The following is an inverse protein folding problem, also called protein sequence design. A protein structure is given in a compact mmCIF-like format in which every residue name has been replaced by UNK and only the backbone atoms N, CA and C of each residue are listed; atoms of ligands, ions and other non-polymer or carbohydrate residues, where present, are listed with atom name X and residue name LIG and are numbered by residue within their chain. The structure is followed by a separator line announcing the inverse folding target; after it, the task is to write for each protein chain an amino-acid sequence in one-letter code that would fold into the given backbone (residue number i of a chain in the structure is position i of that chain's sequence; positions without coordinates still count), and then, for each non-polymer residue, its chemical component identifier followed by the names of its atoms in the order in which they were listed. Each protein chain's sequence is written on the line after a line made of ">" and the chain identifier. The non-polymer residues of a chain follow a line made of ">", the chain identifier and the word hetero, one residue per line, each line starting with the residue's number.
data_IF_813601633348
#
_entry.id   IF_813601633348
#
_cell.length_a   1.000
_cell.length_b   1.000
_cell.length_c   1.000
_cell.angle_alpha   90.00
_cell.angle_beta   90.00
_cell.angle_gamma   90.00
#
_symmetry.space_group_name_H-M   'P 1'
#
loop_
_entity.id
_entity.type
_entity.pdbx_description
1 polymer ?
#
# COMPACT_ATOMS: atom_id res chain seq x y z
N UNK A 1 -51.26 -11.47 17.71
CA UNK A 1 -50.02 -11.75 17.82
C UNK A 1 -49.39 -11.22 16.42
N UNK A 2 -49.20 -9.79 15.80
CA UNK A 2 -47.63 -9.59 15.62
C UNK A 2 -47.02 -10.56 15.06
N UNK A 3 -46.57 -10.36 13.98
CA UNK A 3 -45.61 -9.30 13.28
C UNK A 3 -45.39 -8.56 11.73
N UNK A 4 -45.26 -7.63 11.74
CA UNK A 4 -45.04 -6.40 10.77
C UNK A 4 -44.01 -6.72 10.16
N UNK A 5 -44.09 -7.40 8.84
CA UNK A 5 -42.28 -7.55 7.89
C UNK A 5 -42.66 -6.04 6.90
N UNK A 6 -41.70 -5.25 7.65
CA UNK A 6 -41.58 -3.79 6.56
C UNK A 6 -40.96 -3.68 5.47
N UNK A 7 -40.75 -4.15 4.76
CA UNK A 7 -40.03 -4.23 2.91
C UNK A 7 -39.92 -2.16 3.39
N UNK A 8 -38.60 -2.11 3.44
CA UNK A 8 -37.82 -1.19 3.24
C UNK A 8 -37.33 -1.21 1.96
N UNK A 9 -38.10 -1.14 0.33
CA UNK A 9 -37.70 -0.85 -0.77
C UNK A 9 -37.07 0.56 -0.87
N UNK A 10 -35.54 0.57 -1.09
CA UNK A 10 -34.45 1.85 -0.94
C UNK A 10 -34.67 2.04 -2.39
N UNK A 11 -35.93 3.31 -2.78
CA UNK A 11 -36.04 3.58 -4.10
C UNK A 11 -34.88 4.46 -3.97
N UNK A 12 -32.90 4.14 -4.39
CA UNK A 12 -32.19 5.31 -4.72
C UNK A 12 -32.81 6.32 -5.77
N UNK A 13 -32.87 7.79 -5.51
CA UNK A 13 -32.93 8.47 -6.25
C UNK A 13 -32.36 9.05 -7.31
N UNK A 14 -32.96 9.56 -8.77
CA UNK A 14 -32.97 10.41 -9.97
C UNK A 14 -31.44 11.14 -9.10
N UNK A 15 -30.57 10.91 -9.45
CA UNK A 15 -29.15 12.07 -9.79
C UNK A 15 -28.31 12.08 -11.11
N UNK A 16 -29.51 12.95 -11.54
CA UNK A 16 -28.67 13.70 -12.64
C UNK A 16 -28.14 14.70 -12.36
N UNK A 17 -27.13 14.23 -12.30
CA UNK A 17 -25.67 15.31 -12.52
C UNK A 17 -24.66 14.02 -11.97
N UNK A 18 -23.60 14.29 -13.55
CA UNK A 18 -22.48 13.54 -13.42
C UNK A 18 -21.47 13.09 -12.30
N UNK A 19 -21.84 12.77 -11.20
CA UNK A 19 -20.86 12.47 -10.27
C UNK A 19 -19.75 11.63 -10.77
N UNK A 20 -18.50 11.88 -10.85
CA UNK A 20 -17.45 11.14 -11.07
C UNK A 20 -17.64 10.25 -10.29
N UNK A 21 -17.24 8.99 -11.02
CA UNK A 21 -16.83 7.83 -10.28
C UNK A 21 -16.21 7.46 -9.05
N UNK A 22 -16.32 6.70 -8.04
CA UNK A 22 -15.68 7.10 -6.58
C UNK A 22 -14.25 6.26 -6.78
N UNK A 23 -12.93 6.99 -7.44
CA UNK A 23 -12.13 5.84 -7.09
C UNK A 23 -10.77 5.67 -6.24
N UNK A 24 -11.32 6.31 -5.24
CA UNK A 24 -10.86 6.46 -3.83
C UNK A 24 -11.00 5.37 -3.19
N UNK A 25 -12.34 5.23 -2.89
CA UNK A 25 -12.82 3.32 -2.31
C UNK A 25 -11.71 2.31 -2.65
N UNK A 26 -12.15 2.05 -3.77
CA UNK A 26 -11.16 0.46 -4.50
C UNK A 26 -10.01 0.80 -4.57
N UNK A 27 -9.61 2.02 -4.41
CA UNK A 27 -8.11 2.07 -4.91
C UNK A 27 -7.39 1.69 -3.00
N UNK A 28 -8.23 2.73 -2.36
CA UNK A 28 -8.01 2.45 -0.96
C UNK A 28 -8.12 0.64 -0.47
N UNK A 29 -8.90 0.03 -1.00
CA UNK A 29 -9.46 -1.27 -0.81
C UNK A 29 -7.92 -2.81 -1.24
N UNK A 30 -7.84 -1.65 -2.76
CA UNK A 30 -6.27 -2.83 -3.03
C UNK A 30 -5.29 -2.31 -2.30
N UNK A 31 -4.86 -0.77 -1.41
CA UNK A 31 -3.75 -0.68 -0.32
C UNK A 31 -3.90 -1.56 0.57
N UNK A 32 -5.34 -1.50 0.94
CA UNK A 32 -5.54 -2.85 2.35
C UNK A 32 -5.05 -3.75 2.24
N UNK A 33 -5.67 -4.80 0.67
CA UNK A 33 -5.04 -5.95 0.28
C UNK A 33 -3.76 -6.09 0.38
N UNK A 34 -3.00 -5.27 -0.86
CA UNK A 34 -1.37 -4.90 -0.66
C UNK A 34 -0.88 -5.16 0.44
N UNK A 35 -1.47 -4.32 1.70
CA UNK A 35 -0.47 -4.26 3.05
C UNK A 35 -0.60 -5.36 3.56
N UNK A 36 -1.30 -6.50 4.07
CA UNK A 36 -1.68 -7.52 4.41
C UNK A 36 -1.12 -8.48 3.36
N UNK A 37 -0.52 -8.41 2.10
CA UNK A 37 0.07 -9.60 1.51
C UNK A 37 1.65 -8.83 1.23
N UNK A 38 2.32 -7.75 1.17
CA UNK A 38 3.59 -7.41 0.67
C UNK A 38 4.09 -6.44 2.01
N UNK A 39 2.97 -5.60 2.73
CA UNK A 39 4.15 -4.77 3.54
C UNK A 39 3.63 -5.45 4.76
N UNK A 40 3.32 -6.21 5.28
CA UNK A 40 3.20 -6.95 6.66
C UNK A 40 4.97 -8.12 6.36
N UNK A 41 4.39 -8.66 5.20
CA UNK A 41 5.65 -9.41 4.88
C UNK A 41 7.14 -8.57 4.62
N UNK A 42 7.03 -7.20 4.18
CA UNK A 42 8.69 -6.45 4.49
C UNK A 42 8.73 -6.28 5.49
N UNK A 43 7.57 -5.62 6.34
CA UNK A 43 8.07 -5.49 8.07
C UNK A 43 8.74 -6.67 9.03
N UNK A 44 8.02 -8.19 8.13
CA UNK A 44 9.01 -9.27 8.85
C UNK A 44 10.62 -9.13 8.62
N UNK A 45 10.81 -8.70 7.24
CA UNK A 45 12.38 -9.22 7.20
C UNK A 45 13.09 -7.84 7.65
N UNK A 46 12.43 -6.68 8.23
CA UNK A 46 12.86 -5.86 8.89
C UNK A 46 13.31 -5.95 10.11
N UNK A 47 12.49 -6.81 10.29
CA UNK A 47 12.71 -7.77 12.13
C UNK A 47 13.90 -8.73 11.92
N UNK A 48 13.87 -9.30 11.02
CA UNK A 48 14.95 -10.30 10.65
C UNK A 48 16.75 -9.74 10.36
N UNK A 49 16.59 -8.55 9.92
CA UNK A 49 17.38 -8.00 9.49
C UNK A 49 18.00 -7.09 10.36
N UNK A 50 16.90 -6.91 11.45
CA UNK A 50 17.93 -6.27 13.00
C UNK A 50 18.21 -7.07 14.04
N UNK A 51 18.11 -8.64 13.26
CA UNK A 51 18.15 -9.91 14.47
C UNK A 51 19.86 -10.62 14.10
N UNK A 52 20.10 -10.49 14.92
CA UNK A 52 21.30 -11.19 14.37
C UNK A 52 21.52 -13.01 13.57
N UNK A 53 21.70 -13.30 12.49
CA UNK A 53 21.69 -14.68 12.11
C UNK A 53 20.67 -15.21 11.69
N UNK A 54 19.76 -14.00 10.98
CA UNK A 54 18.20 -14.78 10.43
C UNK A 54 18.27 -13.68 9.08
N UNK A 55 19.53 -12.91 8.78
CA UNK A 55 19.12 -12.78 7.16
C UNK A 55 19.02 -13.57 5.83
N UNK A 56 19.20 -14.53 6.84
CA UNK A 56 18.99 -15.15 5.07
C UNK A 56 17.06 -15.71 4.83
N UNK A 57 16.28 -15.32 6.15
CA UNK A 57 15.05 -15.19 6.27
C UNK A 57 14.21 -14.04 4.92
N UNK A 58 15.35 -13.23 5.17
CA UNK A 58 15.06 -12.14 4.10
C UNK A 58 15.27 -12.49 2.53
N UNK A 59 15.99 -13.24 2.23
CA UNK A 59 16.75 -13.62 1.01
C UNK A 59 16.19 -13.19 -0.12
N UNK A 60 14.63 -13.42 0.03
CA UNK A 60 13.57 -13.45 -1.53
C UNK A 60 12.94 -11.75 -1.43
N UNK A 61 13.40 -10.85 -0.57
CA UNK A 61 13.09 -9.38 -0.42
C UNK A 61 13.09 -8.98 -2.01
N UNK A 62 13.66 -8.87 -2.80
CA UNK A 62 13.78 -8.62 -4.11
C UNK A 62 12.84 -9.21 -4.84
N UNK A 63 12.21 -10.04 -4.51
CA UNK A 63 10.76 -10.68 -5.40
C UNK A 63 9.84 -10.60 -4.86
N UNK A 64 9.46 -10.22 -3.69
CA UNK A 64 8.03 -9.09 -2.79
C UNK A 64 8.42 -7.98 -3.01
N UNK A 65 9.22 -6.93 -2.94
CA UNK A 65 9.13 -5.52 -3.68
C UNK A 65 8.55 -5.77 -5.53
N UNK A 66 9.59 -6.41 -6.10
CA UNK A 66 9.07 -6.75 -7.20
C UNK A 66 7.57 -7.31 -7.46
N UNK A 67 6.81 -7.88 -6.67
CA UNK A 67 5.42 -8.43 -6.61
C UNK A 67 4.38 -7.37 -6.63
N UNK A 68 5.03 -6.72 -5.15
CA UNK A 68 4.22 -5.24 -4.64
C UNK A 68 4.31 -4.25 -6.25
N UNK A 69 5.85 -4.05 -6.94
CA UNK A 69 5.49 -3.10 -7.59
C UNK A 69 4.57 -3.42 -8.69
N UNK A 70 4.78 -4.86 -9.21
CA UNK A 70 3.42 -4.80 -10.83
C UNK A 70 2.31 -4.81 -10.16
N UNK A 71 2.06 -5.54 -9.04
CA UNK A 71 0.67 -5.34 -8.81
C UNK A 71 0.29 -3.80 -8.56
N UNK A 72 0.78 -2.81 -7.83
CA UNK A 72 0.78 -1.31 -7.93
C UNK A 72 0.33 -1.08 -9.64
N UNK A 73 1.53 -1.18 -10.58
CA UNK A 73 1.54 -1.16 -11.80
C UNK A 73 0.38 -1.70 -12.53
N UNK A 74 -0.32 -2.89 -11.86
CA UNK A 74 -1.63 -3.81 -12.69
C UNK A 74 -2.49 -2.84 -12.34
N UNK A 75 -2.72 -2.19 -11.45
CA UNK A 75 -3.93 -1.59 -11.15
C UNK A 75 -4.46 -0.79 -12.03
N UNK A 76 -5.87 -0.56 -12.27
CA UNK A 76 -6.81 0.17 -13.49
C UNK A 76 -6.31 1.37 -13.23
N UNK A 77 -6.13 2.17 -14.72
CA UNK A 77 -6.01 3.84 -14.74
C UNK A 77 -6.99 4.81 -14.15
N UNK A 78 -6.37 5.57 -13.48
CA UNK A 78 -6.94 6.47 -12.13
C UNK A 78 -6.86 7.63 -12.80
N UNK A 79 -8.04 8.00 -13.10
CA UNK A 79 -8.44 9.35 -13.85
C UNK A 79 -8.08 10.83 -12.48
N UNK A 80 -8.38 10.49 -11.43
CA UNK A 80 -8.19 11.40 -10.05
C UNK A 80 -7.00 11.66 -9.67
N UNK A 81 -6.24 12.70 -10.55
CA UNK A 81 -4.64 13.02 -10.21
C UNK A 81 -3.76 12.84 -9.10
N UNK A 82 -4.81 13.07 -7.80
CA UNK A 82 -4.76 12.79 -6.59
C UNK A 82 -4.17 11.63 -6.26
N UNK A 83 -5.21 10.26 -6.43
CA UNK A 83 -4.90 9.25 -6.22
C UNK A 83 -3.81 8.50 -7.56
N UNK A 84 -3.57 9.24 -8.59
CA UNK A 84 -2.54 8.78 -9.82
C UNK A 84 -1.66 8.82 -8.96
N UNK A 85 -0.84 10.19 -8.71
CA UNK A 85 -0.16 10.59 -8.18
C UNK A 85 0.59 10.02 -6.80
N UNK A 86 0.03 9.63 -6.08
CA UNK A 86 0.19 8.54 -5.18
C UNK A 86 0.60 7.25 -5.67
N UNK A 87 0.10 6.54 -6.14
CA UNK A 87 -0.10 5.36 -7.08
C UNK A 87 1.43 5.23 -7.49
N UNK A 88 1.83 6.74 -8.66
CA UNK A 88 2.72 6.60 -8.81
C UNK A 88 4.22 7.17 -8.27
N UNK A 89 4.21 7.41 -7.35
CA UNK A 89 4.98 8.02 -6.22
C UNK A 89 5.39 6.56 -5.13
N UNK A 90 4.20 5.81 -5.21
CA UNK A 90 4.81 4.27 -4.70
C UNK A 90 5.86 3.38 -6.04
N UNK A 91 5.06 3.26 -6.90
CA UNK A 91 6.07 2.60 -7.83
C UNK A 91 7.63 2.75 -7.89
N UNK A 92 7.29 4.48 -8.39
CA UNK A 92 8.78 5.12 -8.20
C UNK A 92 9.26 5.02 -7.01
N UNK A 93 9.22 4.62 -5.81
CA UNK A 93 9.88 4.81 -4.81
C UNK A 93 10.39 3.20 -4.58
N UNK A 94 9.43 2.20 -5.07
CA UNK A 94 9.76 1.00 -4.90
C UNK A 94 10.78 0.41 -5.84
N UNK A 95 10.26 1.01 -7.26
CA UNK A 95 11.70 1.25 -8.60
C UNK A 95 11.40 -0.41 -8.94
N UNK A 96 11.65 -0.22 -10.34
CA UNK A 96 11.60 -1.65 -11.16
C UNK A 96 13.54 -1.92 -10.98
N UNK A 97 14.31 -2.74 -11.18
CA UNK A 97 15.02 -3.19 -10.61
C UNK A 97 16.49 -2.86 -11.37
N UNK A 98 16.05 -2.14 -12.51
CA UNK A 98 16.81 -1.34 -13.46
C UNK A 98 16.71 0.25 -13.58
N UNK A 99 16.12 0.50 -13.21
CA UNK A 99 15.11 2.09 -12.71
C UNK A 99 15.09 2.42 -11.46
N UNK A 100 15.69 3.31 -10.60
CA UNK A 100 15.66 4.04 -9.56
C UNK A 100 14.23 3.82 -8.51
N UNK A 101 14.99 3.61 -7.32
CA UNK A 101 14.15 3.41 -6.45
C UNK A 101 14.87 2.39 -5.10
N UNK A 102 13.80 1.94 -4.45
CA UNK A 102 14.52 0.89 -3.09
C UNK A 102 15.16 -0.68 -3.67
N UNK A 103 14.51 -0.65 -5.17
CA UNK A 103 15.19 -2.21 -5.64
C UNK A 103 16.19 -2.30 -6.13
N UNK A 104 16.77 -1.40 -6.51
CA UNK A 104 18.44 -0.84 -6.83
C UNK A 104 19.66 -1.64 -5.65
N UNK A 105 18.87 -1.21 -4.57
CA UNK A 105 19.90 -1.06 -3.15
C UNK A 105 19.80 -2.85 -3.05
N UNK A 106 18.85 -3.34 -3.08
CA UNK A 106 18.92 -5.26 -2.98
C UNK A 106 19.73 -5.59 -3.68
N UNK A 107 20.82 -6.37 -3.26
CA UNK A 107 21.95 -7.37 -3.73
C UNK A 107 21.87 -8.66 -3.59
N UNK A 108 22.45 -9.65 -3.93
CA UNK A 108 22.47 -10.99 -3.43
C UNK A 108 22.74 -11.65 -1.60
N UNK A 109 21.65 -12.32 -1.17
CA UNK A 109 21.70 -12.10 0.51
C UNK A 109 23.34 -12.87 0.75
N UNK A 110 24.19 -13.65 0.13
CA UNK A 110 25.39 -13.70 0.59
C UNK A 110 26.37 -12.90 0.46
N UNK A 111 25.97 -11.59 -0.33
CA UNK A 111 27.25 -10.18 -0.55
C UNK A 111 27.19 -9.38 0.81
N UNK A 112 28.34 -9.00 1.94
CA UNK A 112 28.60 -8.52 2.69
C UNK A 112 27.74 -7.26 2.79
N UNK A 113 27.07 -6.56 2.04
CA UNK A 113 26.39 -5.48 1.98
C UNK A 113 24.96 -5.87 1.61
N UNK A 114 24.33 -7.12 2.15
CA UNK A 114 22.77 -6.95 1.83
C UNK A 114 22.36 -6.88 2.91
N UNK A 115 22.39 -7.23 3.99
CA UNK A 115 21.55 -6.47 5.12
C UNK A 115 21.76 -5.27 5.44
N UNK A 116 22.51 -4.06 5.46
CA UNK A 116 22.77 -2.40 5.17
C UNK A 116 22.09 -2.35 4.65
N UNK A 117 22.20 -2.90 3.01
CA UNK A 117 21.09 -2.17 1.92
C UNK A 117 19.73 -2.40 1.45
N UNK A 118 19.36 -3.75 2.37
CA UNK A 118 18.23 -4.47 2.26
C UNK A 118 17.36 -3.23 3.44
N UNK A 119 17.70 -2.88 4.77
CA UNK A 119 17.37 -2.25 5.49
C UNK A 119 16.78 -1.02 5.04
N UNK A 120 18.10 -0.57 4.15
CA UNK A 120 17.61 1.10 3.83
C UNK A 120 16.39 1.30 2.74
N UNK A 121 16.30 0.10 1.71
CA UNK A 121 15.68 -0.16 0.52
C UNK A 121 13.78 -0.52 1.41
N UNK A 122 14.35 -1.11 2.41
CA UNK A 122 12.92 -1.37 3.17
C UNK A 122 12.11 -0.36 4.17
N UNK A 123 13.48 0.70 4.50
CA UNK A 123 12.98 2.04 5.51
C UNK A 123 12.00 2.68 3.86
N UNK A 124 13.06 3.29 2.83
CA UNK A 124 12.48 4.02 1.61
C UNK A 124 10.95 3.73 1.41
N UNK A 125 10.83 2.25 1.29
CA UNK A 125 9.39 1.24 0.90
C UNK A 125 8.23 2.01 1.95
N UNK A 126 8.67 1.48 3.59
CA UNK A 126 7.84 1.71 4.52
C UNK A 126 7.25 3.52 4.86
N UNK A 127 8.46 4.32 4.78
CA UNK A 127 8.22 5.66 4.81
C UNK A 127 7.52 6.15 3.82
N UNK A 128 7.31 5.95 2.71
CA UNK A 128 6.55 6.36 1.26
C UNK A 128 4.98 5.64 1.35
N UNK A 129 5.11 4.23 2.07
CA UNK A 129 3.73 3.99 2.61
C UNK A 129 2.92 4.92 3.57
N UNK A 130 4.45 5.44 4.43
CA UNK A 130 3.12 5.95 5.66
C UNK A 130 2.90 7.30 5.09
N UNK A 131 3.62 8.34 4.29
CA UNK A 131 2.86 9.53 3.18
C UNK A 131 1.73 9.12 2.45
N UNK A 132 1.47 7.92 2.04
CA UNK A 132 0.64 7.54 1.17
C UNK A 132 -0.93 7.34 1.84
N UNK A 133 -0.18 6.65 3.41
CA UNK A 133 -1.46 5.94 4.18
C UNK A 133 -1.98 7.81 4.43
N UNK A 134 -1.32 8.61 5.11
CA UNK A 134 -1.72 10.12 5.79
C UNK A 134 -2.35 10.79 4.60
N UNK A 135 -1.97 10.40 3.50
CA UNK A 135 -2.71 11.62 2.33
C UNK A 135 -4.13 10.89 1.91
N UNK A 136 -4.48 9.62 2.09
CA UNK A 136 -5.40 8.89 1.53
C UNK A 136 -6.50 9.35 2.37
N UNK A 137 -6.03 9.18 4.46
CA UNK A 137 -6.83 9.17 5.17
C UNK A 137 -7.41 10.44 5.12
N UNK A 138 -6.33 11.66 4.45
CA UNK A 138 -6.81 13.15 4.64
C UNK A 138 -7.95 13.13 3.27
N UNK A 139 -7.52 12.36 2.33
CA UNK A 139 -8.39 12.06 0.78
C UNK A 139 -9.98 11.80 1.15
N UNK A 140 -10.02 10.82 1.96
CA UNK A 140 -11.20 9.86 2.29
C UNK A 140 -12.45 10.77 3.17
N UNK A 141 -11.80 11.80 3.97
CA UNK A 141 -12.06 12.75 5.37
C UNK A 141 -12.81 14.00 4.45
N UNK A 142 -11.88 14.35 3.11
CA UNK A 142 -12.23 15.51 2.40
C UNK A 142 -13.09 15.17 1.78
N UNK A 143 -13.31 13.94 1.03
CA UNK A 143 -14.65 13.40 0.32
C UNK A 143 -15.39 12.97 0.98
N UNK A 144 -15.49 13.58 2.03
CA UNK A 144 -16.96 13.28 3.51
C UNK A 144 -17.65 11.85 3.34
N UNK A 145 -16.65 11.00 3.23
CA UNK A 145 -17.09 9.50 3.69
C UNK A 145 -17.10 9.43 5.10
N UNK A 146 -17.96 8.63 4.94
CA UNK A 146 -18.33 8.56 6.65
C UNK A 146 -18.10 7.17 7.51
N UNK A 147 -17.62 6.43 7.15
CA UNK A 147 -17.19 4.97 7.21
C UNK A 147 -15.75 5.48 8.11
N UNK A 148 -15.49 4.63 8.90
CA UNK A 148 -13.73 4.76 9.28
C UNK A 148 -12.74 4.80 8.06
N UNK A 149 -11.22 4.80 7.95
CA UNK A 149 -10.52 4.93 6.99
C UNK A 149 -10.11 3.36 7.42
N UNK A 150 -10.15 2.49 6.35
CA UNK A 150 -9.86 1.08 6.13
C UNK A 150 -8.36 0.58 6.35
N UNK A 151 -7.19 1.17 5.76
CA UNK A 151 -5.95 1.01 5.71
C UNK A 151 -5.55 1.19 6.98
N UNK A 152 -5.52 0.27 8.06
CA UNK A 152 -4.50 0.48 9.38
C UNK A 152 -3.06 0.57 8.87
N UNK A 153 -1.95 1.72 9.23
CA UNK A 153 -0.85 1.79 9.45
C UNK A 153 -0.58 1.00 10.86
N UNK A 154 0.11 -0.36 10.94
CA UNK A 154 0.50 -0.45 12.15
C UNK A 154 1.77 0.03 12.26
N UNK A 155 1.89 1.45 13.55
CA UNK A 155 2.94 2.12 13.83
C UNK A 155 4.06 1.41 13.23
N UNK A 156 4.94 1.34 12.55
CA UNK A 156 6.32 0.78 12.84
C UNK A 156 7.48 1.53 13.83
N UNK A 157 8.02 0.98 14.52
CA UNK A 157 8.82 1.52 15.51
C UNK A 157 10.23 1.35 14.43
N UNK A 158 10.31 3.08 13.62
CA UNK A 158 11.35 3.14 13.39
C UNK A 158 12.49 3.85 14.39
N UNK A 159 12.86 2.94 14.59
CA UNK A 159 14.21 3.52 15.73
C UNK A 159 14.76 3.84 15.11
#
# INVERSE_FOLDING_TARGET
>A
MKVFTLVIVAAGMFSCGGEKPDELGPYVQKLVELDGKYVDKIVEYQGYLSTPGMDQKAADIQQVMKDLHDELAAYPEIENKKISAMNNKLKRTIGDADNAGARRKLVEPDVPTFVPNARSAIKMVLEEFIVVHNNMEKLWVDEGKTEPFPLKWNELKTD
#
